data_IF_872026983952
#
_entry.id   IF_872026983952
#
_cell.length_a   1.000
_cell.length_b   1.000
_cell.length_c   1.000
_cell.angle_alpha   90.00
_cell.angle_beta   90.00
_cell.angle_gamma   90.00
#
_symmetry.space_group_name_H-M   'P 1'
#
loop_
_entity.id
_entity.type
_entity.pdbx_description
1 polymer ?
#
# COMPACT_ATOMS: atom_id res chain seq x y z
N UNK A 1 -15.42 8.12 -1.60
CA UNK A 1 -14.82 7.56 -0.88
C UNK A 1 -14.43 6.28 -1.92
N UNK A 2 -15.08 5.61 -2.73
CA UNK A 2 -14.52 4.52 -3.39
C UNK A 2 -13.32 5.27 -4.52
N UNK A 3 -13.52 6.51 -4.90
CA UNK A 3 -12.58 6.91 -5.98
C UNK A 3 -11.11 7.17 -5.40
N UNK A 4 -11.26 7.86 -4.34
CA UNK A 4 -9.75 8.03 -3.27
C UNK A 4 -9.42 6.79 -2.52
N UNK A 5 -10.01 5.80 -2.53
CA UNK A 5 -9.12 4.83 -1.90
C UNK A 5 -8.21 4.08 -3.50
N UNK A 6 -9.25 4.30 -4.44
CA UNK A 6 -8.72 3.77 -5.60
C UNK A 6 -7.62 4.28 -6.16
N UNK A 7 -7.11 5.54 -5.48
CA UNK A 7 -6.33 6.29 -6.09
C UNK A 7 -4.79 5.97 -5.14
N UNK A 8 -5.48 6.16 -3.60
CA UNK A 8 -4.01 5.56 -2.75
C UNK A 8 -3.77 4.38 -2.96
N UNK A 9 -4.41 3.69 -3.51
CA UNK A 9 -3.97 2.24 -4.00
C UNK A 9 -3.30 1.80 -5.19
N UNK A 10 -3.39 2.51 -6.34
CA UNK A 10 -2.66 2.99 -7.29
C UNK A 10 -1.39 3.67 -6.87
N UNK A 11 -1.26 4.68 -6.21
CA UNK A 11 -0.48 5.30 -5.60
C UNK A 11 0.94 4.15 -4.73
N UNK A 12 0.18 3.20 -4.02
CA UNK A 12 0.86 2.22 -3.21
C UNK A 12 1.09 1.10 -3.96
N UNK A 13 0.91 1.07 -5.07
CA UNK A 13 1.05 0.18 -5.95
C UNK A 13 2.53 0.26 -6.81
N UNK A 14 2.05 1.91 -6.91
CA UNK A 14 3.44 2.27 -8.28
C UNK A 14 4.63 2.74 -7.13
N UNK A 15 4.45 3.49 -6.13
CA UNK A 15 5.75 2.86 -5.53
C UNK A 15 6.28 2.04 -4.75
N UNK A 16 5.44 0.70 -4.75
CA UNK A 16 6.10 -0.38 -4.56
C UNK A 16 7.03 -1.07 -5.42
N UNK A 17 6.30 -0.51 -7.19
CA UNK A 17 7.08 -0.72 -8.22
C UNK A 17 8.33 0.00 -8.41
N UNK A 18 8.39 0.90 -7.77
CA UNK A 18 9.50 1.84 -8.05
C UNK A 18 10.76 1.56 -7.27
N UNK A 19 10.49 1.04 -5.53
CA UNK A 19 10.99 0.32 -4.91
C UNK A 19 11.72 -0.79 -5.35
N UNK A 20 11.07 -2.00 -5.75
CA UNK A 20 11.17 -2.82 -6.81
C UNK A 20 12.66 -2.58 -7.57
N UNK A 21 12.28 -1.97 -8.53
CA UNK A 21 13.02 -1.29 -9.81
C UNK A 21 14.16 -0.89 -9.18
N UNK A 22 14.30 0.12 -7.95
CA UNK A 22 15.46 0.87 -7.42
C UNK A 22 15.85 -0.21 -6.47
N UNK A 23 15.61 -1.21 -6.29
CA UNK A 23 17.15 -2.03 -5.54
C UNK A 23 18.22 -2.41 -6.00
N UNK A 24 18.97 -1.98 -5.30
CA UNK A 24 20.53 -2.17 -5.41
C UNK A 24 20.92 -0.90 -5.97
N UNK A 25 19.97 0.22 -6.14
CA UNK A 25 20.64 1.97 -6.27
C UNK A 25 20.68 2.54 -4.76
N UNK A 26 21.37 3.80 -4.76
CA UNK A 26 21.22 5.34 -4.10
C UNK A 26 19.72 5.00 -3.87
N UNK A 27 18.63 5.60 -4.55
CA UNK A 27 17.20 5.64 -4.35
C UNK A 27 16.77 4.74 -3.52
N UNK A 28 16.93 3.46 -2.99
CA UNK A 28 15.98 2.50 -3.22
C UNK A 28 15.92 2.71 -1.40
N UNK A 29 16.28 3.25 -0.67
CA UNK A 29 15.81 3.68 1.16
C UNK A 29 14.79 4.39 0.96
N UNK A 30 14.93 5.15 -0.05
CA UNK A 30 14.15 6.40 -0.12
C UNK A 30 12.89 5.67 -0.87
N UNK A 31 12.72 4.92 -1.91
CA UNK A 31 11.82 4.41 -2.46
C UNK A 31 10.64 3.29 -1.52
N UNK A 32 11.81 2.89 -1.05
CA UNK A 32 11.45 1.36 0.22
C UNK A 32 10.23 2.41 1.45
N UNK A 33 11.07 3.37 1.69
CA UNK A 33 9.96 4.38 2.54
C UNK A 33 8.72 4.81 2.17
N UNK A 34 8.95 5.03 0.60
CA UNK A 34 7.54 5.85 0.33
C UNK A 34 7.03 4.90 0.17
N UNK A 35 7.05 3.60 -0.78
CA UNK A 35 6.31 2.53 -0.63
C UNK A 35 5.83 2.21 0.65
N UNK A 36 6.21 2.36 1.25
CA UNK A 36 5.73 1.61 3.26
C UNK A 36 4.50 2.91 3.67
N UNK A 37 5.31 4.01 3.30
CA UNK A 37 4.06 5.32 3.77
C UNK A 37 2.84 5.27 3.00
N UNK A 38 2.93 4.93 1.67
CA UNK A 38 2.01 5.08 0.84
C UNK A 38 0.77 3.57 0.96
N UNK A 39 1.53 3.01 1.38
CA UNK A 39 1.00 1.31 1.73
C UNK A 39 0.02 1.55 2.87
N UNK A 40 0.49 2.60 3.88
CA UNK A 40 -0.12 2.60 5.48
C UNK A 40 -1.47 3.66 4.81
N UNK A 41 -1.17 4.84 4.26
CA UNK A 41 -2.25 5.56 3.99
C UNK A 41 -3.20 5.35 3.31
N UNK A 42 -3.00 4.32 1.96
CA UNK A 42 -3.95 3.34 1.67
C UNK A 42 -4.80 2.13 2.61
N UNK A 43 -4.20 2.10 3.57
CA UNK A 43 -4.88 0.93 4.63
C UNK A 43 -5.60 1.89 5.57
N UNK A 44 -5.09 2.75 5.85
CA UNK A 44 -6.02 3.32 6.79
C UNK A 44 -7.49 4.27 6.16
N UNK A 45 -6.59 4.34 4.78
CA UNK A 45 -8.27 5.03 4.19
C UNK A 45 -9.63 3.57 4.10
N UNK A 46 -9.38 2.38 3.72
CA UNK A 46 -9.85 1.30 3.81
C UNK A 46 -10.54 1.09 5.27
N UNK A 47 -9.63 1.29 6.11
CA UNK A 47 -10.35 1.13 7.41
C UNK A 47 -11.25 1.86 7.85
N UNK A 48 -11.08 3.22 7.46
CA UNK A 48 -11.93 4.18 7.49
C UNK A 48 -13.03 4.21 6.83
N UNK A 49 -12.94 3.68 5.60
CA UNK A 49 -14.27 3.28 4.96
C UNK A 49 -15.05 2.16 5.48
N UNK A 50 -14.63 1.08 5.87
CA UNK A 50 -14.90 0.16 6.75
C UNK A 50 -16.03 0.29 8.12
N UNK A 51 -15.56 1.49 8.52
CA UNK A 51 -16.28 1.84 9.97
C UNK A 51 -17.53 2.75 9.00
N UNK A 52 -17.08 2.79 8.01
CA UNK A 52 -18.74 4.07 7.69
C UNK A 52 -19.52 3.52 7.06
N UNK A 53 -19.68 2.10 6.49
CA UNK A 53 -20.11 1.46 5.35
C UNK A 53 -20.84 0.19 6.77
N UNK A 54 -20.90 0.36 7.95
CA UNK A 54 -21.31 -0.59 8.72
C UNK A 54 -21.50 -2.26 7.96
N UNK A 55 -22.97 -2.91 8.59
CA UNK A 55 -22.94 -4.15 7.71
C UNK A 55 -23.74 -4.58 6.77
N UNK A 56 -23.57 -3.47 5.75
CA UNK A 56 -24.89 -3.65 4.06
C UNK A 56 -24.26 -4.62 3.69
N UNK A 57 -24.90 -5.25 3.07
CA UNK A 57 -25.18 -6.32 1.58
C UNK A 57 -23.96 -5.48 0.61
N UNK A 58 -23.82 -4.59 0.50
CA UNK A 58 -23.34 -3.16 -0.20
C UNK A 58 -21.32 -3.29 0.47
N UNK A 59 -21.35 -3.70 1.96
CA UNK A 59 -20.09 -3.48 2.61
C UNK A 59 -19.49 -4.77 2.36
N UNK A 60 -20.46 -6.05 2.37
CA UNK A 60 -19.84 -7.04 2.38
C UNK A 60 -18.81 -7.59 1.04
N UNK A 61 -19.36 -6.80 -0.41
CA UNK A 61 -18.61 -6.84 -1.92
C UNK A 61 -17.79 -6.05 -1.73
N UNK A 62 -17.81 -4.65 -1.32
CA UNK A 62 -16.73 -3.89 -1.31
C UNK A 62 -15.57 -4.25 -0.28
N UNK A 63 -15.73 -4.67 0.56
CA UNK A 63 -14.85 -5.70 1.65
C UNK A 63 -14.19 -6.63 1.37
N UNK A 64 -14.98 -7.81 0.80
CA UNK A 64 -14.18 -9.08 -0.03
C UNK A 64 -13.44 -8.33 -1.48
N UNK A 65 -13.68 -7.31 -2.30
CA UNK A 65 -12.60 -6.77 -2.83
C UNK A 65 -11.25 -6.49 -1.99
N UNK A 66 -11.86 -5.65 -1.70
CA UNK A 66 -10.40 -4.56 -0.92
C UNK A 66 -9.61 -5.08 0.04
N UNK A 67 -10.27 -6.21 0.53
CA UNK A 67 -9.73 -7.19 1.24
C UNK A 67 -8.45 -7.98 0.54
N UNK A 68 -9.12 -8.44 -0.65
CA UNK A 68 -7.84 -9.69 -1.34
C UNK A 68 -7.20 -8.36 -1.94
N UNK A 69 -7.20 -6.62 -2.96
CA UNK A 69 -6.52 -5.73 -3.12
C UNK A 69 -5.35 -5.52 -2.29
N UNK A 70 -5.72 -5.31 -1.04
CA UNK A 70 -4.76 -4.59 0.09
C UNK A 70 -4.10 -5.80 0.76
N UNK A 71 -4.46 -7.10 0.80
CA UNK A 71 -3.41 -8.09 1.16
C UNK A 71 -2.36 -8.63 -0.20
N UNK A 72 -2.98 -8.51 -1.61
CA UNK A 72 -1.99 -8.48 -2.64
C UNK A 72 -0.56 -7.56 -2.25
N UNK A 73 -1.17 -6.06 -1.85
CA UNK A 73 -0.33 -4.69 -1.95
C UNK A 73 0.76 -5.34 -0.91
N UNK A 74 0.46 -6.09 0.55
CA UNK A 74 1.15 -6.64 1.67
C UNK A 74 2.23 -7.24 1.36
N UNK A 75 1.47 -8.25 0.67
CA UNK A 75 2.58 -9.46 0.35
C UNK A 75 3.73 -8.79 -0.60
N UNK A 76 3.48 -8.01 -1.47
CA UNK A 76 4.35 -7.17 -2.62
C UNK A 76 5.46 -6.71 -2.01
N UNK A 77 4.74 -5.74 -0.65
CA UNK A 77 5.51 -4.64 -0.19
C UNK A 77 6.49 -5.87 0.98
N UNK A 78 6.49 -6.67 1.29
CA UNK A 78 6.97 -7.65 2.22
C UNK A 78 7.78 -8.29 1.63
N UNK A 79 7.74 -8.44 0.36
CA UNK A 79 8.79 -9.08 -0.66
C UNK A 79 9.80 -8.05 -0.82
N UNK A 80 10.17 -6.58 -0.73
CA UNK A 80 10.82 -5.74 -0.89
C UNK A 80 11.93 -6.13 -0.21
N UNK A 81 13.60 -6.43 -0.51
CA UNK A 81 14.09 -6.36 0.41
C UNK A 81 14.73 -5.42 1.65
N UNK A 82 15.01 -5.55 2.85
CA UNK A 82 15.24 -4.84 4.20
C UNK A 82 16.38 -3.94 3.65
N UNK A 83 15.86 -2.73 3.77
CA UNK A 83 17.36 -1.71 4.00
C UNK A 83 18.33 -2.13 5.06
N UNK A 84 19.81 -2.30 4.22
CA UNK A 84 20.69 -3.17 5.45
C UNK A 84 22.07 -2.11 5.95
N UNK A 85 22.04 -0.99 4.90
CA UNK A 85 22.78 0.17 5.10
C UNK A 85 22.57 1.29 4.54
N UNK A 86 21.77 2.04 5.57
CA UNK A 86 21.81 3.54 4.96
C UNK A 86 22.43 4.40 4.66
N UNK A 87 22.37 5.03 3.60
CA UNK A 87 22.98 5.89 3.64
C UNK A 87 23.09 7.40 3.77
N UNK A 88 21.94 7.86 4.95
CA UNK A 88 21.65 8.98 5.21
C UNK A 88 21.96 9.03 6.85
N UNK A 89 23.11 8.20 7.28
CA UNK A 89 23.75 8.58 8.27
C UNK A 89 24.13 10.05 8.41
#
# INVERSE_FOLDING_TARGET
LSSELEELYNNAKIEIDFATESFGSIYYEGDYSTAHSSFESCLSKYQSAMQTFGDTANSIKFRFRWETDIHQLRLRLNALPEVTHSIYD
#
